data_IF_145655180416
#
_entry.id   IF_145655180416
#
_cell.length_a   1.000
_cell.length_b   1.000
_cell.length_c   1.000
_cell.angle_alpha   90.00
_cell.angle_beta   90.00
_cell.angle_gamma   90.00
#
_symmetry.space_group_name_H-M   'P 1'
#
loop_
_entity.id
_entity.type
_entity.pdbx_description
1 polymer ?
#
# COMPACT_ATOMS: atom_id res chain seq x y z
N UNK A 1 2.15 -30.15 5.28
CA UNK A 1 2.20 -30.18 3.75
C UNK A 1 2.71 -31.42 3.22
N UNK A 2 1.78 -32.01 2.59
CA UNK A 2 1.94 -33.49 2.20
C UNK A 2 3.37 -33.80 1.13
N UNK A 3 3.53 -32.50 0.68
CA UNK A 3 5.57 -32.31 -0.13
C UNK A 3 6.30 -32.13 0.66
N UNK A 4 6.42 -31.42 2.06
CA UNK A 4 7.04 -31.07 2.26
C UNK A 4 8.14 -31.99 3.42
N UNK A 5 9.35 -32.57 2.66
CA UNK A 5 9.85 -33.85 3.44
C UNK A 5 11.57 -33.48 3.79
N UNK A 6 11.78 -32.86 2.89
CA UNK A 6 13.06 -32.71 3.53
C UNK A 6 13.95 -31.49 3.07
N UNK A 7 15.06 -30.55 3.66
CA UNK A 7 15.16 -29.72 3.31
C UNK A 7 15.41 -28.58 2.02
N UNK A 8 15.42 -29.39 1.52
CA UNK A 8 15.71 -28.89 -0.27
C UNK A 8 14.13 -28.39 -0.59
N UNK A 9 13.21 -28.96 0.20
CA UNK A 9 11.55 -28.38 -0.04
C UNK A 9 11.51 -27.15 0.60
N UNK A 10 12.32 -26.51 1.09
CA UNK A 10 12.31 -25.36 2.05
C UNK A 10 12.84 -24.27 1.16
N UNK A 11 13.33 -24.53 -0.43
CA UNK A 11 13.98 -23.34 -0.58
C UNK A 11 12.67 -22.77 -1.54
N UNK A 12 12.96 -21.14 -1.56
CA UNK A 12 12.11 -20.62 -2.25
C UNK A 12 11.37 -21.09 -3.64
N UNK A 13 12.09 -21.50 -4.33
CA UNK A 13 12.02 -22.09 -5.92
C UNK A 13 10.81 -23.07 -5.56
N UNK A 14 11.09 -24.19 -4.65
CA UNK A 14 10.15 -25.35 -4.45
C UNK A 14 8.80 -24.90 -3.45
N UNK A 15 9.13 -24.12 -2.87
CA UNK A 15 7.89 -23.74 -1.90
C UNK A 15 6.93 -23.09 -2.94
N UNK A 16 7.34 -22.29 -3.66
CA UNK A 16 6.66 -21.55 -4.89
C UNK A 16 5.93 -22.44 -5.64
N UNK A 17 6.90 -23.48 -6.46
CA UNK A 17 6.01 -24.39 -6.96
C UNK A 17 5.25 -25.13 -6.70
N UNK A 18 5.19 -25.59 -5.40
CA UNK A 18 4.96 -26.98 -4.90
C UNK A 18 3.17 -26.51 -4.10
N UNK A 19 3.43 -25.15 -3.48
CA UNK A 19 2.79 -24.61 -2.90
C UNK A 19 1.19 -24.00 -4.38
N UNK A 20 1.62 -23.26 -5.24
CA UNK A 20 1.22 -23.00 -6.42
C UNK A 20 0.92 -21.44 -6.28
N UNK A 21 1.99 -20.49 -6.09
CA UNK A 21 1.94 -19.27 -5.69
C UNK A 21 1.66 -18.36 -6.37
N UNK A 22 0.76 -17.33 -6.45
CA UNK A 22 0.32 -16.51 -7.47
C UNK A 22 0.76 -15.15 -7.32
N UNK A 23 0.67 -14.75 -5.80
CA UNK A 23 1.09 -13.42 -5.05
C UNK A 23 2.51 -14.17 -4.26
N UNK A 24 3.33 -13.41 -5.13
CA UNK A 24 4.66 -13.29 -4.56
C UNK A 24 5.15 -11.89 -3.52
N UNK A 25 5.33 -12.09 -2.23
CA UNK A 25 5.61 -10.63 -1.27
C UNK A 25 6.89 -10.67 -0.98
N UNK A 26 8.02 -9.59 -1.36
CA UNK A 26 9.30 -10.17 -0.77
C UNK A 26 9.45 -9.04 0.71
N UNK A 27 9.98 -8.95 1.68
CA UNK A 27 9.88 -8.55 3.11
C UNK A 27 11.01 -9.18 3.85
N UNK A 28 12.66 -9.40 3.16
CA UNK A 28 12.95 -10.21 3.71
C UNK A 28 14.65 -9.14 4.09
N UNK A 29 14.80 -8.43 2.90
CA UNK A 29 15.78 -7.44 2.75
C UNK A 29 16.74 -8.45 2.15
N UNK A 30 16.84 -9.18 1.76
CA UNK A 30 18.02 -10.45 0.93
C UNK A 30 17.48 -9.62 -0.57
N UNK A 31 18.34 -9.44 -0.98
CA UNK A 31 18.47 -8.83 -2.76
C UNK A 31 18.99 -10.03 -3.32
N UNK A 32 18.06 -9.94 -4.42
CA UNK A 32 18.39 -11.01 -5.78
C UNK A 32 17.29 -11.85 -5.30
N UNK A 33 16.77 -12.03 -4.26
CA UNK A 33 16.02 -13.76 -3.83
C UNK A 33 14.77 -14.11 -4.66
N UNK A 34 14.31 -12.92 -5.47
CA UNK A 34 13.45 -13.31 -6.56
C UNK A 34 13.79 -13.62 -7.85
N UNK A 35 14.71 -14.68 -7.71
CA UNK A 35 15.55 -15.28 -9.09
C UNK A 35 14.39 -15.24 -10.53
N UNK A 36 15.33 -15.60 -11.22
CA UNK A 36 14.33 -15.78 -12.85
C UNK A 36 13.52 -17.06 -12.80
N UNK A 37 14.03 -17.67 -12.18
CA UNK A 37 13.79 -19.57 -12.27
C UNK A 37 12.03 -19.38 -11.08
N UNK A 38 12.49 -18.32 -9.46
CA UNK A 38 11.32 -18.34 -9.00
C UNK A 38 10.28 -17.52 -9.55
N UNK A 39 10.71 -16.76 -10.10
CA UNK A 39 9.34 -15.44 -10.64
C UNK A 39 8.39 -15.96 -12.10
N UNK A 40 9.63 -16.85 -12.77
CA UNK A 40 8.74 -18.24 -13.71
C UNK A 40 7.65 -19.00 -13.27
N UNK A 41 8.07 -19.60 -12.16
CA UNK A 41 7.63 -20.62 -11.08
C UNK A 41 6.22 -19.81 -10.78
N UNK A 42 6.30 -18.55 -10.13
CA UNK A 42 4.92 -18.12 -10.28
C UNK A 42 3.55 -17.53 -11.13
N UNK A 43 4.55 -17.09 -12.41
CA UNK A 43 4.05 -17.26 -13.18
C UNK A 43 3.06 -18.78 -14.14
N UNK A 44 3.82 -19.53 -13.70
CA UNK A 44 3.10 -20.66 -14.48
C UNK A 44 2.04 -20.82 -13.44
N UNK A 45 1.93 -20.70 -12.19
CA UNK A 45 0.24 -20.77 -11.95
C UNK A 45 -0.91 -19.76 -12.26
N UNK A 46 -0.51 -18.23 -12.46
CA UNK A 46 -1.21 -17.32 -12.92
C UNK A 46 -0.66 -16.80 -14.52
N UNK A 47 -1.71 -16.19 -15.04
CA UNK A 47 -1.64 -15.49 -16.56
C UNK A 47 -0.91 -14.19 -15.81
N UNK A 48 -1.30 -13.95 -14.59
CA UNK A 48 -0.96 -12.17 -14.21
C UNK A 48 -0.55 -11.96 -13.22
N UNK A 49 0.95 -13.00 -12.65
CA UNK A 49 1.44 -13.04 -11.29
C UNK A 49 1.60 -11.67 -10.49
N UNK A 50 1.10 -11.56 -8.78
CA UNK A 50 1.64 -10.47 -8.52
C UNK A 50 3.02 -10.87 -7.93
N UNK A 51 3.87 -9.57 -8.22
CA UNK A 51 5.34 -9.85 -7.65
C UNK A 51 5.54 -8.23 -7.01
N UNK A 52 5.59 -8.81 -5.59
CA UNK A 52 5.99 -7.85 -4.68
C UNK A 52 7.59 -7.52 -4.05
N UNK A 53 8.74 -7.07 -4.67
CA UNK A 53 9.87 -7.38 -3.77
C UNK A 53 9.73 -5.73 -3.09
N UNK A 54 9.30 -5.50 -1.84
CA UNK A 54 9.68 -4.27 -0.84
C UNK A 54 9.76 -4.00 -0.08
N UNK A 55 11.61 -5.06 0.18
CA UNK A 55 12.43 -4.33 0.82
C UNK A 55 13.17 -3.60 0.32
N UNK A 56 13.77 -2.40 1.43
CA UNK A 56 14.02 -0.83 1.46
C UNK A 56 15.44 -0.72 1.84
N UNK A 57 16.30 -0.02 1.72
CA UNK A 57 16.76 0.38 0.00
C UNK A 57 16.40 0.02 -1.33
N UNK A 58 16.42 0.28 -2.28
CA UNK A 58 16.31 0.09 -3.21
C UNK A 58 17.07 -1.41 -3.74
N UNK A 59 18.51 -0.75 -3.08
CA UNK A 59 19.61 -2.19 -3.45
C UNK A 59 19.03 -3.51 -2.44
N UNK A 60 18.12 -3.28 -1.82
CA UNK A 60 17.44 -4.77 -1.37
C UNK A 60 16.19 -5.10 -1.52
N UNK A 61 15.73 -5.15 -2.78
CA UNK A 61 14.66 -5.33 -3.48
C UNK A 61 14.94 -6.22 -3.91
N UNK A 62 14.17 -7.56 -3.73
CA UNK A 62 13.94 -9.07 -3.77
C UNK A 62 14.42 -9.46 -5.25
N UNK A 63 13.79 -8.30 -6.46
CA UNK A 63 14.04 -8.46 -7.63
C UNK A 63 13.98 -6.96 -8.70
N UNK A 64 14.75 -6.82 -8.89
CA UNK A 64 14.39 -5.34 -10.34
C UNK A 64 13.25 -5.47 -10.95
N UNK A 65 12.31 -4.51 -11.05
CA UNK A 65 11.33 -4.32 -11.57
C UNK A 65 11.59 -5.03 -13.56
N UNK A 66 12.14 -4.29 -13.93
CA UNK A 66 12.59 -4.69 -15.10
C UNK A 66 12.96 -6.08 -15.65
N UNK A 67 13.58 -6.72 -14.56
CA UNK A 67 13.68 -8.36 -14.64
C UNK A 67 12.41 -9.02 -14.32
N UNK A 68 11.79 -8.71 -13.72
CA UNK A 68 10.51 -9.27 -13.88
C UNK A 68 9.43 -9.12 -14.61
N UNK A 69 9.03 -7.75 -15.31
CA UNK A 69 9.17 -7.50 -16.41
C UNK A 69 9.07 -8.73 -17.28
N UNK A 70 10.57 -8.65 -18.04
CA UNK A 70 11.53 -9.49 -18.23
C UNK A 70 11.04 -10.57 -18.77
N UNK A 71 10.93 -11.44 -17.58
CA UNK A 71 11.24 -12.85 -17.07
C UNK A 71 9.58 -13.17 -17.31
N UNK A 72 8.37 -12.27 -17.30
CA UNK A 72 7.44 -12.49 -17.47
C UNK A 72 6.38 -12.20 -18.74
N UNK A 73 7.41 -11.88 -19.94
CA UNK A 73 6.90 -11.30 -20.83
C UNK A 73 5.67 -9.94 -20.40
N UNK A 74 6.12 -8.91 -19.89
CA UNK A 74 4.97 -7.73 -18.98
C UNK A 74 4.06 -8.01 -18.16
N UNK A 75 3.64 -9.83 -17.88
CA UNK A 75 2.49 -9.91 -17.49
C UNK A 75 2.59 -9.86 -15.85
N UNK A 76 3.33 -9.15 -15.56
CA UNK A 76 3.27 -9.67 -14.01
C UNK A 76 3.00 -7.84 -13.41
N UNK A 77 2.08 -7.78 -12.24
CA UNK A 77 1.42 -6.74 -11.44
C UNK A 77 2.84 -6.49 -10.58
N UNK A 78 3.62 -5.48 -10.46
CA UNK A 78 4.70 -4.90 -9.95
C UNK A 78 4.54 -3.88 -9.31
N UNK A 79 4.74 -4.24 -7.59
CA UNK A 79 5.27 -2.66 -6.98
C UNK A 79 6.09 -2.79 -5.88
N UNK A 80 7.16 -1.65 -5.78
CA UNK A 80 7.76 -1.98 -5.00
C UNK A 80 7.86 -1.22 -3.64
N UNK A 81 9.10 -1.08 -2.44
CA UNK A 81 8.78 -0.56 -1.20
C UNK A 81 9.77 0.45 -1.83
N UNK A 82 10.45 0.62 -2.07
CA UNK A 82 11.22 1.72 -2.61
C UNK A 82 11.27 2.37 -4.17
N UNK A 83 11.22 3.38 -4.38
CA UNK A 83 11.02 3.88 -5.95
C UNK A 83 11.91 3.38 -7.11
N UNK A 84 11.42 3.18 -7.81
CA UNK A 84 11.60 2.63 -9.07
C UNK A 84 11.38 3.61 -10.30
N UNK A 85 11.97 3.82 -11.54
CA UNK A 85 11.25 4.48 -12.79
C UNK A 85 10.57 3.62 -13.26
N UNK A 86 9.74 4.19 -14.18
CA UNK A 86 9.04 3.17 -15.15
C UNK A 86 9.76 2.35 -16.22
N UNK A 87 9.21 0.91 -16.23
CA UNK A 87 9.45 0.21 -17.19
C UNK A 87 9.27 -0.01 -18.33
N UNK A 88 10.21 -0.13 -19.79
CA UNK A 88 9.68 0.51 -21.00
C UNK A 88 10.03 -1.16 -21.34
N UNK A 89 9.15 -1.55 -21.76
CA UNK A 89 8.76 -3.45 -22.38
C UNK A 89 8.37 -3.95 -23.44
N UNK A 90 8.54 -3.86 -25.13
CA UNK A 90 8.07 -3.88 -26.12
C UNK A 90 7.23 -2.81 -26.26
N UNK A 91 8.10 -1.99 -26.04
CA UNK A 91 6.85 -0.82 -26.44
C UNK A 91 6.01 -0.04 -25.69
N UNK A 92 5.68 -0.83 -24.50
CA UNK A 92 5.12 -0.75 -23.34
C UNK A 92 5.48 -0.08 -22.45
N UNK A 93 4.89 1.37 -21.56
CA UNK A 93 5.78 1.92 -20.38
C UNK A 93 4.95 1.18 -19.22
N UNK A 94 5.16 0.66 -18.47
CA UNK A 94 4.78 0.19 -17.44
C UNK A 94 5.15 1.14 -15.75
N UNK A 95 4.21 1.79 -15.31
CA UNK A 95 4.83 2.44 -13.59
C UNK A 95 4.79 1.41 -12.70
N UNK A 96 5.94 1.09 -12.14
CA UNK A 96 6.11 0.83 -10.95
C UNK A 96 5.29 1.75 -9.95
N UNK A 97 4.55 1.08 -9.23
CA UNK A 97 3.73 1.26 -8.33
C UNK A 97 4.88 1.51 -6.76
N UNK A 98 4.83 2.20 -6.16
CA UNK A 98 5.69 2.17 -4.50
C UNK A 98 4.44 1.56 -3.50
N UNK A 99 4.37 0.61 -3.28
CA UNK A 99 3.68 0.30 -1.91
C UNK A 99 4.42 0.24 -0.85
N UNK A 100 4.49 1.42 -0.29
CA UNK A 100 4.76 1.72 0.94
C UNK A 100 3.78 2.23 1.61
N UNK A 101 4.33 2.19 3.32
CA UNK A 101 3.35 2.65 4.49
C UNK A 101 3.11 4.37 4.08
N UNK A 102 3.67 4.89 3.47
CA UNK A 102 3.21 6.49 3.27
C UNK A 102 1.99 6.83 2.78
N UNK A 103 0.98 5.97 2.42
CA UNK A 103 -0.14 5.65 1.68
C UNK A 103 -0.86 5.50 3.08
N UNK A 104 -0.63 4.99 4.23
CA UNK A 104 -1.39 4.53 4.99
C UNK A 104 -1.11 5.39 6.43
N UNK A 105 0.01 5.17 6.98
CA UNK A 105 -0.02 6.54 8.39
C UNK A 105 -0.05 7.71 8.64
N UNK A 106 -0.09 8.33 7.43
CA UNK A 106 -0.74 9.58 7.65
C UNK A 106 -1.93 10.05 8.09
N UNK A 107 -2.93 9.28 7.04
CA UNK A 107 -3.87 9.05 7.03
C UNK A 107 -4.79 8.49 8.40
N UNK A 108 -4.43 7.36 8.46
CA UNK A 108 -4.63 6.32 9.61
C UNK A 108 -4.05 7.40 11.17
N UNK A 109 -3.41 8.08 11.40
CA UNK A 109 -2.86 9.32 12.45
C UNK A 109 -3.84 10.25 12.15
N UNK A 110 -4.06 10.77 11.09
CA UNK A 110 -5.14 12.25 11.26
C UNK A 110 -6.60 11.43 11.60
N UNK A 111 -7.32 10.29 10.87
CA UNK A 111 -8.44 9.45 11.17
C UNK A 111 -8.70 9.13 12.94
N UNK A 112 -7.12 9.07 13.71
CA UNK A 112 -7.88 8.72 14.84
C UNK A 112 -7.81 9.92 15.65
N UNK A 113 -6.90 10.69 15.32
CA UNK A 113 -7.23 12.17 16.12
C UNK A 113 -8.66 12.59 15.83
N UNK A 114 -9.10 12.43 14.66
CA UNK A 114 -10.26 13.50 14.22
C UNK A 114 -11.63 12.91 15.08
N UNK A 115 -11.58 11.14 14.88
CA UNK A 115 -12.31 10.80 15.36
C UNK A 115 -12.55 10.37 16.89
N UNK A 116 -11.41 11.13 17.73
CA UNK A 116 -10.72 10.88 19.00
C UNK A 116 -10.77 9.39 19.28
N UNK A 117 -10.54 8.39 18.97
CA UNK A 117 -10.76 7.06 19.09
C UNK A 117 -9.35 6.86 19.89
N UNK A 118 -10.04 5.94 20.60
CA UNK A 118 -9.32 5.76 22.01
C UNK A 118 -8.40 4.40 22.06
N UNK A 119 -8.40 3.68 20.69
CA UNK A 119 -7.61 2.54 20.44
C UNK A 119 -7.62 2.50 19.43
N UNK A 120 -6.14 1.87 18.90
CA UNK A 120 -6.06 1.56 17.29
C UNK A 120 -6.30 0.22 16.79
N UNK A 121 -7.22 -0.34 16.11
CA UNK A 121 -7.69 -1.55 16.12
C UNK A 121 -7.09 -1.86 15.03
N UNK A 122 -6.95 -3.42 14.61
CA UNK A 122 -6.81 -3.85 13.28
C UNK A 122 -7.44 -3.49 11.99
N UNK A 123 -8.91 -3.63 12.23
CA UNK A 123 -10.14 -2.93 11.37
C UNK A 123 -9.62 -1.58 10.65
N UNK A 124 -8.56 -0.45 11.34
CA UNK A 124 -8.73 0.45 10.83
C UNK A 124 -7.67 0.51 9.59
N UNK A 125 -6.83 -0.64 9.97
CA UNK A 125 -5.24 -0.97 8.67
C UNK A 125 -6.26 -1.37 7.19
N UNK A 126 -7.07 -2.29 7.97
CA UNK A 126 -8.15 -3.25 6.56
C UNK A 126 -8.61 -1.59 5.99
N UNK A 127 -9.38 -0.77 6.70
CA UNK A 127 -10.42 0.41 6.25
C UNK A 127 -9.31 1.32 5.25
N UNK A 128 -8.13 1.75 5.71
CA UNK A 128 -7.35 2.06 5.45
C UNK A 128 -6.30 1.68 3.80
N UNK A 129 -6.44 0.12 3.98
CA UNK A 129 -6.09 -0.65 2.12
C UNK A 129 -6.90 -0.39 1.71
N UNK A 130 -8.34 -0.48 1.95
CA UNK A 130 -9.63 -0.24 1.20
C UNK A 130 -9.37 1.36 0.65
N UNK A 131 -9.42 2.05 1.41
CA UNK A 131 -9.06 3.54 0.99
C UNK A 131 -8.12 3.91 0.15
N UNK A 132 -6.76 3.54 0.18
CA UNK A 132 -5.89 3.09 -0.66
C UNK A 132 -6.36 2.55 -2.20
N UNK A 133 -6.86 0.91 -2.18
CA UNK A 133 -6.95 0.60 -3.24
C UNK A 133 -8.36 1.18 -4.23
N UNK A 134 -9.10 2.02 -3.38
CA UNK A 134 -10.47 2.78 -4.06
C UNK A 134 -9.87 4.27 -4.60
N UNK A 135 -8.76 4.47 -4.33
CA UNK A 135 -7.68 5.41 -5.04
C UNK A 135 -7.31 5.07 -6.58
N UNK A 136 -6.95 3.83 -6.66
CA UNK A 136 -5.97 3.32 -8.77
C UNK A 136 -7.62 3.74 -9.15
N UNK A 137 -7.38 4.03 -9.95
CA UNK A 137 -8.48 4.68 -11.01
C UNK A 137 -8.71 3.17 -11.92
N UNK A 138 -9.81 3.03 -12.92
CA UNK A 138 -9.95 1.89 -13.75
C UNK A 138 -8.68 1.45 -14.49
N UNK A 139 -8.43 2.73 -15.34
CA UNK A 139 -7.93 2.88 -16.18
C UNK A 139 -6.07 2.70 -16.08
N UNK A 140 -5.90 2.90 -14.74
CA UNK A 140 -4.58 2.95 -13.95
C UNK A 140 -4.67 1.57 -13.39
N UNK A 141 -5.71 0.67 -13.19
CA UNK A 141 -5.69 -0.57 -12.80
C UNK A 141 -5.43 -1.52 -13.91
N UNK A 142 -6.18 -1.01 -15.33
CA UNK A 142 -6.06 -1.84 -16.35
C UNK A 142 -4.73 -1.73 -17.23
N UNK A 143 -3.59 -0.80 -16.71
CA UNK A 143 -2.24 -1.21 -17.00
C UNK A 143 -1.60 -1.41 -15.70
N UNK A 144 -1.96 -2.14 -14.60
CA UNK A 144 -1.61 -3.11 -14.07
C UNK A 144 -0.82 -2.19 -12.52
N UNK A 145 -1.34 -0.67 -12.41
CA UNK A 145 -0.87 -0.19 -11.49
C UNK A 145 -1.71 -1.12 -10.31
N UNK A 146 -1.25 -1.00 -9.48
CA UNK A 146 -1.87 -1.58 -7.91
C UNK A 146 -1.87 -0.40 -6.77
N UNK A 147 -0.77 0.65 -6.92
CA UNK A 147 -1.16 1.28 -5.97
C UNK A 147 -1.16 2.72 -6.75
N UNK A 148 -2.07 4.16 -6.07
CA UNK A 148 -2.22 5.13 -6.70
C UNK A 148 -0.57 5.92 -6.32
N UNK A 149 -0.40 7.02 -7.40
CA UNK A 149 0.92 7.44 -7.58
C UNK A 149 1.06 8.08 -6.55
N UNK A 150 2.51 8.74 -5.76
CA UNK A 150 2.92 8.97 -4.37
C UNK A 150 2.36 10.96 -4.96
N UNK A 151 2.11 11.21 -6.58
CA UNK A 151 1.68 12.81 -6.19
C UNK A 151 0.41 13.00 -5.96
N UNK A 152 -0.18 12.07 -5.33
CA UNK A 152 -1.45 11.96 -4.90
C UNK A 152 -2.02 11.53 -3.67
N UNK A 153 -0.77 11.77 -2.60
CA UNK A 153 -0.40 11.52 -1.49
C UNK A 153 -1.36 12.31 -0.09
N UNK A 154 -1.68 13.60 -0.38
CA UNK A 154 -2.30 14.25 0.44
C UNK A 154 -3.88 13.91 0.43
N UNK A 155 -4.49 14.02 -1.06
CA UNK A 155 -5.99 13.24 -1.02
C UNK A 155 -6.04 11.81 -0.77
N UNK A 156 -4.87 10.96 -0.85
CA UNK A 156 -5.37 9.57 -0.31
C UNK A 156 -5.35 9.63 0.86
N UNK A 157 -4.49 10.50 1.66
CA UNK A 157 -4.34 10.70 3.29
C UNK A 157 -5.97 11.35 3.68
N UNK A 158 -6.47 11.98 2.99
CA UNK A 158 -7.96 12.77 3.39
C UNK A 158 -8.48 11.38 3.44
N UNK A 159 -9.17 10.42 2.21
CA UNK A 159 -9.57 9.69 2.07
C UNK A 159 -9.71 8.47 3.10
N UNK A 160 -8.12 7.76 3.37
CA UNK A 160 -7.50 6.96 4.48
C UNK A 160 -8.50 7.59 5.92
N UNK A 161 -7.88 8.74 5.92
CA UNK A 161 -8.23 9.40 7.59
C UNK A 161 -10.27 9.63 7.60
N UNK A 162 -10.77 9.95 6.87
CA UNK A 162 -12.38 9.58 6.74
C UNK A 162 -13.01 8.15 6.91
N UNK A 163 -12.32 7.22 6.34
CA UNK A 163 -11.95 5.62 6.23
C UNK A 163 -11.87 4.97 7.62
N UNK A 164 -10.98 5.57 8.51
CA UNK A 164 -10.61 4.98 9.77
C UNK A 164 -11.02 5.28 10.62
N UNK A 165 -11.46 6.95 10.52
CA UNK A 165 -12.52 7.49 11.48
C UNK A 165 -14.33 7.07 11.22
N UNK A 166 -14.67 7.17 10.63
CA UNK A 166 -15.90 6.42 10.57
C UNK A 166 -15.43 4.51 10.72
N UNK A 167 -14.37 4.09 10.30
CA UNK A 167 -14.12 2.74 11.16
C UNK A 167 -13.91 2.83 12.73
N UNK A 168 -13.63 3.89 13.39
CA UNK A 168 -14.11 4.15 14.72
C UNK A 168 -14.78 4.54 15.43
N UNK A 169 -16.05 4.93 14.55
CA UNK A 169 -17.16 5.40 14.74
C UNK A 169 -18.46 4.08 15.03
N UNK A 170 -18.00 3.29 13.89
CA UNK A 170 -18.95 2.21 13.52
C UNK A 170 -18.49 1.39 14.74
N UNK A 171 -17.54 1.23 15.41
CA UNK A 171 -17.37 -0.02 16.47
C UNK A 171 -17.20 0.80 17.83
N UNK A 172 -17.73 2.14 18.58
CA UNK A 172 -17.85 2.81 19.26
C UNK A 172 -16.97 3.03 20.28
N UNK A 173 -15.64 3.31 19.61
CA UNK A 173 -14.03 3.38 20.27
C UNK A 173 -14.18 5.31 20.03
N UNK A 174 -15.06 5.58 19.34
CA UNK A 174 -14.56 7.15 19.12
C UNK A 174 -15.23 7.98 20.16
N UNK A 175 -14.84 9.36 20.31
CA UNK A 175 -15.04 9.99 21.72
C UNK A 175 -14.58 11.93 20.78
N UNK A 176 -15.53 12.58 21.54
CA UNK A 176 -15.62 14.23 21.18
C UNK A 176 -13.64 14.51 20.76
N UNK A 177 -12.91 14.81 19.74
CA UNK A 177 -12.06 15.24 19.36
C UNK A 177 -11.49 16.38 20.50
N UNK A 178 -10.52 15.94 20.87
CA UNK A 178 -9.65 16.92 21.86
C UNK A 178 -8.74 17.51 21.62
N UNK A 179 -8.65 18.08 20.03
CA UNK A 179 -7.97 18.84 19.29
C UNK A 179 -8.54 20.36 18.56
N UNK A 180 -10.23 19.59 18.70
CA UNK A 180 -10.65 20.73 17.99
C UNK A 180 -12.13 21.07 18.83
N UNK A 181 -12.81 22.41 18.91
CA UNK A 181 -13.90 22.80 19.02
C UNK A 181 -14.67 22.34 18.32
N UNK A 182 -14.71 21.69 17.17
CA UNK A 182 -15.61 21.30 16.09
C UNK A 182 -15.70 20.02 16.25
N UNK A 183 -16.68 19.50 16.49
CA UNK A 183 -17.17 18.18 16.96
C UNK A 183 -17.81 16.85 15.89
N UNK A 184 -17.49 15.51 15.57
CA UNK A 184 -18.29 15.11 14.38
C UNK A 184 -19.09 14.47 15.03
N UNK A 185 -19.58 14.49 16.42
CA UNK A 185 -20.87 13.69 16.57
C UNK A 185 -20.97 13.04 15.87
N UNK A 186 -20.23 11.49 16.04
CA UNK A 186 -20.99 10.04 15.07
C UNK A 186 -21.48 10.26 13.85
N UNK A 187 -21.30 11.68 12.71
CA UNK A 187 -21.54 11.66 12.03
C UNK A 187 -20.34 11.98 10.96
N UNK A 188 -20.77 11.17 9.73
CA UNK A 188 -19.72 10.91 8.61
C UNK A 188 -19.14 12.14 8.13
N UNK A 189 -20.33 13.28 7.74
CA UNK A 189 -20.57 14.47 7.12
C UNK A 189 -19.54 15.13 7.69
N UNK A 190 -19.88 15.53 9.05
CA UNK A 190 -19.20 16.26 10.04
C UNK A 190 -17.99 15.97 10.11
N UNK A 191 -17.60 14.67 10.08
CA UNK A 191 -16.21 13.68 10.44
C UNK A 191 -15.05 14.21 9.06
N UNK A 192 -15.94 14.14 7.88
CA UNK A 192 -14.97 14.50 6.72
C UNK A 192 -14.73 16.54 6.70
N UNK A 193 -15.59 17.29 7.37
CA UNK A 193 -14.97 18.08 7.62
C UNK A 193 -14.71 18.61 8.76
N UNK A 194 -14.23 17.71 9.70
CA UNK A 194 -13.37 17.83 10.89
C UNK A 194 -12.34 17.51 10.42
N UNK A 195 -11.48 16.50 9.44
CA UNK A 195 -10.70 16.28 8.80
C UNK A 195 -9.87 17.04 8.25
N UNK A 196 -10.73 17.53 7.87
CA UNK A 196 -10.29 19.24 6.74
C UNK A 196 -9.85 20.10 7.46
N UNK A 197 -10.95 20.35 8.39
CA UNK A 197 -9.86 21.94 9.51
C UNK A 197 -8.92 21.18 10.29
N UNK A 198 -8.56 20.03 10.31
CA UNK A 198 -7.75 19.68 11.44
C UNK A 198 -6.36 19.43 10.72
N UNK A 199 -6.98 19.42 9.09
CA UNK A 199 -5.15 19.18 8.22
C UNK A 199 -4.61 20.90 8.40
N UNK A 200 -3.12 20.32 8.37
CA UNK A 200 -2.15 21.94 8.65
C UNK A 200 -1.95 22.20 6.87
N UNK A 201 -2.04 23.39 7.01
CA UNK A 201 -1.67 24.02 5.78
C UNK A 201 -0.25 25.13 5.54
N UNK A 202 0.25 24.58 4.60
CA UNK A 202 2.15 25.40 4.53
C UNK A 202 1.98 27.07 4.12
N UNK A 203 0.64 27.55 4.90
CA UNK A 203 0.56 29.10 5.06
C UNK A 203 1.18 29.64 6.12
N UNK A 204 2.07 31.37 5.52
CA UNK A 204 2.71 32.00 6.65
C UNK A 204 1.27 32.64 7.56
N UNK A 205 1.63 32.07 8.46
CA UNK A 205 0.52 33.25 9.64
C UNK A 205 1.39 34.39 9.79
N UNK A 206 0.79 35.43 9.87
CA UNK A 206 1.32 36.57 10.59
C UNK A 206 1.72 36.52 12.06
N UNK A 207 3.05 36.54 12.11
CA UNK A 207 3.78 36.95 13.62
C UNK A 207 3.63 38.38 14.19
N UNK A 208 2.39 38.16 15.11
CA UNK A 208 1.92 39.81 15.84
C UNK A 208 2.55 39.27 17.01
N UNK A 209 3.28 40.50 17.40
CA UNK A 209 3.83 40.25 18.67
C UNK A 209 2.75 40.40 19.82
N UNK A 210 2.67 40.00 20.74
CA UNK A 210 1.69 40.22 22.04
C UNK A 210 2.28 41.61 22.67
#
# INVERSE_FOLDING_TARGET
>A
LDWLRDEADLRLENIVAKAGVTVLIGTSGQAGCFSRDVVRSVLAHTERPVILPLSNPTEKAEAVPADIYSWTGGRALVATGSPFPDVLFEGESFRVGQCNNVFVFPGVGLGVLASGAREVLPRFFTAAATAVSACVTREEMARGALVPPVTTLADVSLKVAQAVGESAIASGVSRPCAFSSFQHQNDASRLKELIRKMRWEPDYLPLVAM
#
